data_IF_274322993429
#
_entry.id   IF_274322993429
#
_cell.length_a   1.000
_cell.length_b   1.000
_cell.length_c   1.000
_cell.angle_alpha   90.00
_cell.angle_beta   90.00
_cell.angle_gamma   90.00
#
_symmetry.space_group_name_H-M   'P 1'
#
loop_
_entity.id
_entity.type
_entity.pdbx_description
1 polymer ?
#
# COMPACT_ATOMS: atom_id res chain seq x y z
N UNK A 1 19.93 18.79 -25.54
CA UNK A 1 19.31 20.35 -24.82
C UNK A 1 18.17 20.26 -26.02
N UNK A 2 17.09 19.83 -24.81
CA UNK A 2 15.82 20.18 -24.96
C UNK A 2 15.21 20.69 -24.35
N UNK A 3 14.67 22.20 -25.08
CA UNK A 3 13.79 23.13 -24.07
C UNK A 3 12.71 22.86 -23.47
N UNK A 4 12.50 22.88 -22.00
CA UNK A 4 11.32 22.48 -21.58
C UNK A 4 10.50 23.72 -21.01
N UNK A 5 10.90 24.78 -21.10
CA UNK A 5 10.67 26.03 -20.44
C UNK A 5 9.32 26.94 -21.22
N UNK A 6 9.25 26.51 -22.47
CA UNK A 6 8.43 27.60 -23.47
C UNK A 6 6.44 27.03 -23.43
N UNK A 7 6.89 25.60 -22.92
CA UNK A 7 5.22 25.06 -22.47
C UNK A 7 4.43 25.09 -21.31
N UNK A 8 5.37 25.90 -20.23
CA UNK A 8 4.94 26.78 -18.73
C UNK A 8 3.73 27.75 -18.73
N UNK A 9 4.64 28.41 -19.77
CA UNK A 9 4.12 30.16 -19.56
C UNK A 9 2.79 30.23 -20.63
N UNK A 10 2.22 28.95 -21.48
CA UNK A 10 1.02 29.69 -21.87
C UNK A 10 -0.54 28.72 -21.18
N UNK A 11 0.04 27.86 -20.09
CA UNK A 11 -0.75 27.22 -19.77
C UNK A 11 -1.48 27.94 -18.06
N UNK A 12 -0.80 29.51 -17.83
CA UNK A 12 -1.01 30.14 -17.20
C UNK A 12 -1.85 31.44 -17.65
N UNK A 13 -1.61 31.38 -18.80
CA UNK A 13 -2.80 32.67 -19.80
C UNK A 13 -3.59 32.39 -19.99
N UNK A 14 -4.26 30.84 -19.73
CA UNK A 14 -5.74 30.78 -20.48
C UNK A 14 -6.32 30.03 -19.21
N UNK A 15 -5.93 29.74 -18.07
CA UNK A 15 -6.70 29.62 -16.68
C UNK A 15 -7.13 30.98 -15.81
N UNK A 16 -6.66 32.58 -16.53
CA UNK A 16 -6.97 33.45 -15.54
C UNK A 16 -7.73 34.00 -16.29
N UNK A 17 -8.09 33.92 -17.64
CA UNK A 17 -9.20 34.29 -18.67
C UNK A 17 -10.65 33.47 -18.33
N UNK A 18 -10.82 32.29 -17.85
CA UNK A 18 -11.76 31.63 -17.34
C UNK A 18 -12.04 31.57 -15.91
N UNK A 19 -11.45 32.57 -15.43
CA UNK A 19 -12.12 32.51 -13.91
C UNK A 19 -12.67 33.97 -13.54
N UNK A 20 -13.16 34.93 -14.67
CA UNK A 20 -13.42 35.76 -14.47
C UNK A 20 -14.93 36.46 -15.20
N UNK A 21 -15.63 35.01 -16.04
CA UNK A 21 -16.43 34.50 -16.65
C UNK A 21 -17.67 34.15 -15.83
N UNK A 22 -17.75 33.68 -15.04
CA UNK A 22 -18.59 32.38 -14.42
C UNK A 22 -19.20 33.55 -12.89
N UNK A 23 -19.32 34.76 -12.38
CA UNK A 23 -19.43 35.00 -11.06
C UNK A 23 -20.73 35.83 -11.37
N UNK A 24 -21.94 35.81 -12.32
CA UNK A 24 -22.71 36.21 -12.36
C UNK A 24 -23.78 35.40 -12.93
N UNK A 25 -24.64 34.82 -12.21
CA UNK A 25 -25.81 34.20 -11.72
C UNK A 25 -26.14 33.47 -10.81
N UNK A 26 -27.67 33.59 -9.92
CA UNK A 26 -27.67 32.74 -9.09
C UNK A 26 -27.33 32.02 -8.11
N UNK A 27 -28.29 32.87 -6.91
CA UNK A 27 -28.00 32.55 -5.34
C UNK A 27 -29.12 31.49 -5.30
N UNK A 28 -29.22 30.66 -5.39
CA UNK A 28 -30.58 29.76 -4.78
C UNK A 28 -29.79 29.09 -3.17
N UNK A 29 -30.93 28.93 -1.78
CA UNK A 29 -30.02 28.63 -0.61
C UNK A 29 -30.28 27.28 -0.88
N UNK A 30 -29.43 26.53 -0.95
CA UNK A 30 -29.69 25.14 -0.77
C UNK A 30 -29.64 25.03 0.93
N UNK A 31 -30.69 24.43 1.82
CA UNK A 31 -31.03 24.03 2.90
C UNK A 31 -30.15 22.70 3.22
N UNK A 32 -28.70 23.30 4.12
CA UNK A 32 -27.92 22.19 4.27
C UNK A 32 -28.72 21.20 5.42
N UNK A 33 -28.88 19.79 4.91
CA UNK A 33 -29.20 18.51 5.74
C UNK A 33 -28.99 18.92 7.02
N UNK A 34 -29.64 18.94 8.25
CA UNK A 34 -29.06 18.85 9.52
C UNK A 34 -28.56 17.60 9.93
N UNK A 35 -27.71 18.06 10.82
CA UNK A 35 -26.84 16.93 12.01
C UNK A 35 -26.37 15.93 11.53
N UNK A 36 -24.79 15.66 11.75
CA UNK A 36 -24.08 14.67 11.61
C UNK A 36 -23.27 15.63 12.94
N UNK A 37 -23.20 15.02 14.18
CA UNK A 37 -22.21 15.63 14.76
C UNK A 37 -20.78 14.60 14.56
N UNK A 38 -19.72 15.15 14.31
CA UNK A 38 -18.59 14.94 14.32
C UNK A 38 -18.08 13.96 15.49
N UNK A 39 -18.62 14.05 17.14
CA UNK A 39 -18.33 13.91 17.95
C UNK A 39 -18.69 12.02 18.25
N UNK A 40 -19.27 11.75 17.45
CA UNK A 40 -19.62 9.66 17.30
C UNK A 40 -18.75 9.16 17.38
N UNK A 41 -17.29 9.76 16.54
CA UNK A 41 -16.56 8.12 15.55
C UNK A 41 -15.40 8.39 16.32
N UNK A 42 -15.49 7.92 17.89
CA UNK A 42 -14.16 7.44 18.72
C UNK A 42 -13.28 7.54 17.44
N UNK A 43 -12.27 8.15 17.10
CA UNK A 43 -11.07 7.82 16.55
C UNK A 43 -10.44 6.99 17.27
N UNK A 44 -10.04 5.77 15.83
CA UNK A 44 -9.17 4.94 16.77
C UNK A 44 -7.91 5.47 16.56
N UNK A 45 -7.00 5.74 18.22
CA UNK A 45 -5.33 6.61 17.84
C UNK A 45 -3.89 5.19 17.56
N UNK A 46 -4.12 5.92 16.79
CA UNK A 46 -3.51 4.70 15.67
C UNK A 46 -2.64 5.61 14.43
N UNK A 47 -1.14 4.78 14.45
CA UNK A 47 0.07 4.96 15.34
C UNK A 47 0.46 5.88 15.95
N UNK A 48 0.16 6.63 16.00
CA UNK A 48 0.89 8.03 16.63
C UNK A 48 0.56 8.73 17.54
N UNK A 49 -0.85 8.01 17.92
CA UNK A 49 -1.51 8.55 19.33
C UNK A 49 -1.95 7.59 20.27
N UNK A 50 -1.93 5.66 19.60
CA UNK A 50 -1.72 4.82 21.01
C UNK A 50 -0.36 4.43 20.93
N UNK A 51 0.08 3.85 22.52
CA UNK A 51 1.36 3.05 22.69
C UNK A 51 1.21 1.82 22.25
N UNK A 52 2.34 0.98 21.76
CA UNK A 52 2.19 -0.48 21.11
C UNK A 52 2.35 -1.38 22.26
N UNK A 53 1.24 -2.44 22.30
CA UNK A 53 1.66 -3.45 23.08
C UNK A 53 2.51 -3.81 23.48
N UNK A 54 3.58 -4.05 22.47
CA UNK A 54 4.63 -4.28 22.70
C UNK A 54 5.99 -4.27 21.48
N UNK A 55 6.87 -4.32 22.17
CA UNK A 55 8.05 -3.49 21.26
C UNK A 55 8.06 -4.11 19.55
N UNK A 56 7.94 -3.77 18.96
CA UNK A 56 7.85 -4.83 17.44
C UNK A 56 8.58 -4.17 15.70
N UNK A 57 8.74 -2.86 15.97
CA UNK A 57 9.61 -2.10 15.05
C UNK A 57 11.01 -1.87 15.10
N UNK A 58 11.87 -2.74 14.15
CA UNK A 58 12.88 -2.75 13.71
C UNK A 58 13.95 -1.53 14.71
N UNK A 59 13.87 -0.22 14.22
CA UNK A 59 14.25 1.04 14.50
C UNK A 59 14.42 1.34 15.73
N UNK A 60 12.93 0.66 16.51
CA UNK A 60 13.03 0.48 18.08
C UNK A 60 13.97 -0.09 19.16
N UNK A 61 14.75 -1.51 17.95
CA UNK A 61 15.55 -2.42 18.94
C UNK A 61 16.19 -1.61 18.90
N UNK A 62 17.44 -1.74 20.02
CA UNK A 62 19.28 -2.13 20.41
C UNK A 62 19.57 -3.11 19.81
N UNK A 63 21.16 -2.78 19.91
CA UNK A 63 21.83 -3.91 19.48
C UNK A 63 21.38 -5.08 19.92
N UNK A 64 21.56 -4.88 21.64
CA UNK A 64 21.35 -6.03 22.51
C UNK A 64 20.21 -6.71 22.32
N UNK A 65 19.17 -6.09 21.84
CA UNK A 65 17.85 -6.91 21.88
C UNK A 65 17.93 -7.83 20.39
N UNK A 66 18.59 -7.69 19.48
CA UNK A 66 18.88 -8.83 18.17
C UNK A 66 18.96 -9.99 18.64
N UNK A 67 20.28 -10.60 19.22
CA UNK A 67 20.37 -11.76 19.22
C UNK A 67 18.91 -12.40 20.38
N UNK A 68 18.81 -12.52 21.03
CA UNK A 68 17.50 -12.85 21.84
C UNK A 68 16.27 -13.52 20.48
N UNK A 69 16.10 -12.32 19.81
CA UNK A 69 15.01 -12.60 18.76
C UNK A 69 15.51 -13.85 17.79
N UNK A 70 16.90 -13.55 17.24
CA UNK A 70 17.34 -14.49 16.32
C UNK A 70 17.51 -16.06 16.63
N UNK A 71 17.10 -16.67 18.38
CA UNK A 71 16.82 -17.89 18.88
C UNK A 71 15.91 -18.64 18.75
N UNK A 72 14.77 -17.82 18.11
CA UNK A 72 13.37 -18.36 17.89
C UNK A 72 12.57 -17.72 16.61
N UNK A 73 13.77 -17.88 15.29
CA UNK A 73 13.50 -17.76 14.25
C UNK A 73 12.41 -16.56 13.64
N UNK A 74 12.92 -15.37 14.25
CA UNK A 74 11.82 -14.07 14.18
C UNK A 74 11.52 -14.16 12.53
N UNK A 75 10.18 -13.85 12.01
CA UNK A 75 9.66 -13.39 10.90
C UNK A 75 10.18 -11.90 10.84
N UNK A 76 10.61 -11.21 9.81
CA UNK A 76 9.93 -9.80 9.78
C UNK A 76 9.07 -9.57 8.84
N UNK A 77 8.16 -8.86 8.63
CA UNK A 77 7.15 -8.02 7.67
C UNK A 77 7.96 -6.64 7.22
N UNK A 78 8.06 -6.91 6.29
CA UNK A 78 8.27 -5.49 5.66
C UNK A 78 7.39 -4.70 4.44
N UNK A 79 7.21 -3.84 5.46
CA UNK A 79 5.59 -3.07 4.28
C UNK A 79 6.40 -2.40 3.17
N UNK A 80 5.85 -2.23 2.09
CA UNK A 80 5.89 -1.44 0.81
C UNK A 80 5.37 -0.68 -0.10
N UNK A 81 5.66 0.50 0.34
CA UNK A 81 4.79 1.50 -0.02
C UNK A 81 4.84 2.56 -1.56
N UNK A 82 4.12 3.33 -1.47
CA UNK A 82 4.44 4.43 -2.54
C UNK A 82 4.30 5.94 -1.99
N UNK A 83 4.83 7.12 -2.48
CA UNK A 83 3.93 8.27 -2.38
C UNK A 83 3.24 8.71 -3.58
N UNK A 84 2.17 8.40 -3.79
CA UNK A 84 1.17 9.48 -4.41
C UNK A 84 -0.15 10.03 -4.19
N UNK A 85 -0.60 10.98 -5.14
CA UNK A 85 -1.88 11.50 -4.81
C UNK A 85 -2.66 10.99 -4.48
N UNK A 86 -3.81 10.75 -4.43
CA UNK A 86 -4.97 10.07 -3.56
C UNK A 86 -6.15 10.65 -3.65
N UNK A 87 -6.51 11.19 -4.18
CA UNK A 87 -7.28 12.20 -5.31
C UNK A 87 -7.39 13.60 -4.37
N UNK A 88 -8.75 14.35 -4.15
CA UNK A 88 -8.36 15.66 -3.42
C UNK A 88 -8.41 15.50 -1.79
N UNK A 89 -8.99 14.07 -1.47
CA UNK A 89 -9.53 14.14 0.09
C UNK A 89 -8.13 13.12 0.83
N UNK A 90 -7.84 12.22 0.43
CA UNK A 90 -7.05 11.56 0.99
C UNK A 90 -5.21 11.93 1.27
N UNK A 91 -4.56 11.83 2.00
CA UNK A 91 -3.18 12.08 2.21
C UNK A 91 -2.16 10.89 0.97
N UNK A 92 -0.86 11.23 0.49
CA UNK A 92 -0.41 10.57 -0.27
C UNK A 92 0.42 9.56 -0.19
N UNK A 93 0.37 8.88 1.42
CA UNK A 93 1.61 7.83 2.42
C UNK A 93 0.73 6.87 2.34
N UNK A 94 -1.01 6.69 1.84
CA UNK A 94 -1.51 5.74 2.45
C UNK A 94 -1.34 4.68 1.99
N UNK A 95 -0.51 4.16 0.86
CA UNK A 95 -0.05 3.10 0.58
C UNK A 95 1.58 2.04 1.75
N UNK A 96 1.89 3.60 2.00
CA UNK A 96 2.58 3.13 3.09
C UNK A 96 1.93 2.33 4.16
N UNK A 97 0.69 3.40 4.82
CA UNK A 97 0.54 3.22 6.04
C UNK A 97 -0.49 1.99 6.51
N UNK A 98 -1.31 2.12 4.92
CA UNK A 98 -1.97 1.34 5.63
C UNK A 98 -1.57 -0.73 5.42
N UNK A 99 -0.82 -0.98 4.86
CA UNK A 99 0.56 -2.35 4.79
C UNK A 99 1.52 -1.85 6.81
N UNK A 100 1.51 -0.65 6.84
CA UNK A 100 2.33 -0.75 7.61
C UNK A 100 1.60 -1.17 8.80
N UNK A 101 0.38 -0.52 9.32
CA UNK A 101 -0.48 -0.77 9.81
C UNK A 101 -1.20 -1.80 10.54
N UNK A 102 -1.49 -2.74 9.30
CA UNK A 102 -1.67 -4.12 9.37
C UNK A 102 -0.60 -4.74 10.02
N UNK A 103 0.86 -4.09 9.56
CA UNK A 103 2.04 -5.20 10.29
C UNK A 103 2.37 -5.15 11.36
N UNK A 104 2.16 -3.89 12.22
CA UNK A 104 2.27 -3.39 13.12
C UNK A 104 1.29 -4.09 13.79
N UNK A 105 -0.20 -4.05 13.89
CA UNK A 105 -1.02 -5.09 14.32
C UNK A 105 -0.97 -6.67 14.59
N UNK A 106 -0.81 -7.00 13.49
CA UNK A 106 -0.26 -8.58 13.16
C UNK A 106 0.81 -8.73 14.24
N UNK A 107 1.69 -8.42 14.15
CA UNK A 107 3.43 -8.33 15.16
C UNK A 107 2.86 -8.16 16.12
N UNK A 108 1.93 -7.05 16.69
CA UNK A 108 1.57 -7.56 18.51
C UNK A 108 0.92 -8.25 18.66
N UNK A 109 0.00 -8.90 17.79
CA UNK A 109 -1.28 -10.23 18.32
C UNK A 109 -0.10 -11.19 17.67
N UNK A 110 1.16 -12.13 17.84
CA UNK A 110 1.70 -12.85 17.91
C UNK A 110 2.70 -12.50 19.08
N UNK A 111 2.63 -13.96 20.59
CA UNK A 111 3.51 -14.18 20.96
C UNK A 111 3.78 -14.94 20.91
N UNK A 112 3.78 -16.27 20.25
CA UNK A 112 4.62 -17.66 20.00
C UNK A 112 5.91 -17.62 19.59
N UNK A 113 6.26 -16.52 18.76
CA UNK A 113 7.91 -16.22 18.21
C UNK A 113 7.61 -14.58 17.94
N UNK A 114 8.84 -14.23 17.98
CA UNK A 114 9.68 -12.37 17.64
C UNK A 114 8.71 -12.38 15.93
N UNK A 115 7.66 -11.42 15.81
CA UNK A 115 7.76 -10.72 14.89
C UNK A 115 8.28 -9.45 14.77
N UNK A 116 8.87 -9.37 13.97
CA UNK A 116 9.40 -7.69 13.90
C UNK A 116 9.07 -6.97 12.39
N UNK A 117 8.68 -5.33 12.75
CA UNK A 117 8.17 -4.64 11.41
C UNK A 117 9.25 -4.10 10.84
N UNK A 118 9.90 -4.19 9.81
CA UNK A 118 10.57 -3.78 9.35
C UNK A 118 10.37 -2.40 9.03
N UNK A 119 11.03 -0.82 8.83
CA UNK A 119 10.89 0.27 8.23
C UNK A 119 10.17 0.22 6.94
N UNK A 120 9.16 1.21 6.99
CA UNK A 120 8.53 0.91 5.67
C UNK A 120 9.30 1.31 4.35
N UNK A 121 9.72 0.76 3.45
CA UNK A 121 9.65 1.15 2.32
C UNK A 121 8.69 2.18 1.40
N UNK A 122 9.49 3.82 1.59
CA UNK A 122 8.20 4.70 1.31
C UNK A 122 8.01 4.69 -0.21
N UNK A 123 9.36 4.66 -1.00
CA UNK A 123 9.54 5.12 -2.21
C UNK A 123 8.95 3.74 -2.93
N UNK A 124 8.53 4.15 -4.11
CA UNK A 124 7.56 3.46 -5.14
C UNK A 124 7.44 3.54 -6.20
N UNK A 125 7.36 2.35 -7.60
CA UNK A 125 6.91 2.58 -8.64
C UNK A 125 5.73 3.07 -8.99
N UNK A 126 5.56 4.62 -9.43
CA UNK A 126 4.37 4.70 -9.54
C UNK A 126 4.12 6.28 -10.63
N UNK A 127 5.47 6.57 -11.78
CA UNK A 127 5.62 7.15 -12.51
C UNK A 127 4.67 7.91 -13.12
N UNK A 128 2.95 7.05 -13.37
CA UNK A 128 2.08 7.31 -13.55
C UNK A 128 1.03 8.26 -13.34
N UNK A 129 1.53 7.80 -11.85
CA UNK A 129 0.69 9.09 -10.80
C UNK A 129 1.33 10.67 -10.89
N UNK A 130 2.24 10.60 -11.60
CA UNK A 130 3.15 12.22 -11.99
C UNK A 130 2.88 13.22 -12.75
N UNK A 131 1.38 12.82 -12.78
CA UNK A 131 0.46 14.01 -13.02
C UNK A 131 -0.29 14.42 -12.35
N UNK A 132 -0.56 14.49 -11.45
CA UNK A 132 -0.83 14.86 -10.18
C UNK A 132 0.17 15.12 -8.49
N UNK A 133 -0.08 16.63 -8.22
CA UNK A 133 0.62 16.80 -6.94
C UNK A 133 1.00 15.80 -5.93
N UNK A 134 2.22 16.26 -5.35
CA UNK A 134 2.24 15.15 -4.17
C UNK A 134 3.05 13.69 -4.40
N UNK A 135 3.24 13.31 -5.74
CA UNK A 135 3.71 12.13 -6.16
C UNK A 135 5.44 12.47 -5.86
N UNK A 136 5.85 11.41 -4.99
CA UNK A 136 7.24 11.00 -5.37
C UNK A 136 7.81 9.85 -6.17
N UNK A 137 8.43 9.30 -7.18
CA UNK A 137 8.58 8.01 -7.12
C UNK A 137 10.13 8.00 -7.64
N UNK A 138 10.28 6.84 -7.89
CA UNK A 138 11.82 6.67 -8.10
C UNK A 138 11.61 5.65 -9.66
N UNK A 139 12.80 5.43 -10.43
CA UNK A 139 13.02 4.61 -11.42
C UNK A 139 12.99 3.15 -10.82
N UNK A 140 11.97 2.18 -11.78
CA UNK A 140 11.86 0.63 -11.51
C UNK A 140 13.00 0.21 -11.31
N UNK A 141 14.14 0.09 -11.94
CA UNK A 141 15.84 -0.27 -11.36
C UNK A 141 16.06 -0.12 -9.85
N UNK A 142 16.18 1.26 -9.77
CA UNK A 142 16.19 1.77 -8.08
C UNK A 142 15.04 1.11 -7.00
N UNK A 143 13.87 1.43 -7.44
CA UNK A 143 13.06 0.76 -6.90
C UNK A 143 13.19 -0.89 -6.42
N UNK A 144 13.58 -1.32 -7.33
CA UNK A 144 14.08 -3.27 -7.38
C UNK A 144 15.53 -3.31 -6.32
N UNK A 145 16.38 -2.08 -6.67
CA UNK A 145 17.55 -2.70 -6.14
C UNK A 145 17.19 -1.68 -4.64
N UNK A 146 16.58 -1.02 -4.39
CA UNK A 146 16.41 -0.14 -2.80
C UNK A 146 15.90 -1.76 -1.74
N UNK A 147 15.16 -2.57 -2.49
CA UNK A 147 14.18 -3.26 -1.83
C UNK A 147 14.73 -4.71 -1.36
N UNK A 148 15.48 -5.04 -2.87
CA UNK A 148 16.04 -5.71 -2.79
C UNK A 148 17.71 -6.00 -1.84
N UNK A 149 18.76 -4.68 -1.60
CA UNK A 149 19.24 -4.29 -1.04
C UNK A 149 18.77 -4.62 0.54
N UNK A 150 17.93 -3.92 0.75
CA UNK A 150 16.92 -3.98 1.72
C UNK A 150 16.95 -5.59 2.46
N UNK A 151 16.64 -6.93 1.65
CA UNK A 151 16.31 -8.02 1.86
C UNK A 151 17.42 -8.60 2.15
N UNK A 152 18.93 -8.13 1.42
CA UNK A 152 20.06 -9.09 2.19
C UNK A 152 20.74 -8.74 2.96
N UNK A 153 20.02 -6.79 3.35
CA UNK A 153 20.45 -6.27 4.94
C UNK A 153 19.91 -7.01 5.82
N UNK A 154 18.31 -7.33 5.83
CA UNK A 154 17.77 -8.31 6.59
C UNK A 154 18.33 -9.47 6.85
N UNK A 155 18.64 -10.62 6.07
CA UNK A 155 19.11 -11.85 5.52
C UNK A 155 20.71 -11.92 6.21
N UNK A 156 21.59 -10.60 6.11
CA UNK A 156 22.97 -10.20 6.85
C UNK A 156 22.73 -10.45 8.10
N UNK A 157 21.92 -9.86 8.76
CA UNK A 157 21.72 -9.86 10.16
C UNK A 157 21.02 -11.07 10.93
N UNK A 158 20.93 -12.42 10.03
CA UNK A 158 20.49 -13.78 10.27
C UNK A 158 18.81 -13.80 10.33
N UNK A 159 18.13 -13.05 9.64
CA UNK A 159 16.53 -13.21 9.79
C UNK A 159 16.58 -13.77 8.34
N UNK A 160 15.89 -15.28 8.25
CA UNK A 160 15.64 -16.07 7.38
C UNK A 160 14.29 -15.81 7.40
N UNK A 161 13.07 -15.20 7.60
CA UNK A 161 11.93 -15.18 7.17
C UNK A 161 11.23 -13.82 6.69
N UNK A 162 11.40 -13.28 5.90
CA UNK A 162 10.93 -12.12 4.93
C UNK A 162 9.35 -11.98 4.29
N UNK A 163 8.55 -11.34 4.91
CA UNK A 163 7.35 -11.24 3.96
C UNK A 163 6.97 -9.58 3.59
N UNK A 164 7.22 -9.78 2.43
CA UNK A 164 6.85 -8.19 1.65
C UNK A 164 5.39 -8.03 0.78
N UNK A 165 4.93 -7.31 2.13
CA UNK A 165 3.67 -6.56 2.47
C UNK A 165 3.62 -5.32 1.48
N UNK A 166 3.04 -5.56 0.06
CA UNK A 166 3.03 -4.53 -0.79
C UNK A 166 1.83 -3.71 -0.35
N UNK A 167 1.42 -2.35 -0.52
CA UNK A 167 0.60 -1.35 -0.71
C UNK A 167 0.03 -0.54 -1.69
N UNK A 168 0.66 -0.66 -2.66
CA UNK A 168 0.76 -0.14 -4.06
C UNK A 168 0.68 -1.06 -5.41
N UNK A 169 -0.36 -0.46 -6.03
CA UNK A 169 -0.64 -1.18 -7.18
C UNK A 169 0.14 -1.30 -8.26
N UNK A 170 1.38 0.14 -8.56
CA UNK A 170 2.19 -0.46 -9.14
C UNK A 170 3.41 -1.34 -9.23
N UNK A 171 3.76 -1.26 -7.64
CA UNK A 171 4.81 -2.37 -7.27
C UNK A 171 4.08 -4.16 -6.83
N UNK A 172 3.35 -3.87 -7.56
CA UNK A 172 2.81 -5.71 -7.40
C UNK A 172 3.64 -6.88 -8.48
N UNK A 173 3.90 -6.52 -9.95
CA UNK A 173 4.89 -6.96 -10.85
C UNK A 173 6.37 -6.69 -9.84
N UNK A 174 7.03 -5.35 -10.00
CA UNK A 174 8.49 -4.89 -9.71
C UNK A 174 8.63 -6.15 -7.92
N UNK A 175 7.40 -6.39 -6.78
CA UNK A 175 7.90 -6.89 -5.71
C UNK A 175 8.01 -8.20 -5.83
N UNK A 176 6.72 -9.12 -7.29
CA UNK A 176 7.48 -10.27 -7.70
C UNK A 176 8.24 -10.64 -8.39
N UNK A 177 8.59 -9.59 -9.39
CA UNK A 177 10.56 -9.71 -9.79
C UNK A 177 11.63 -9.52 -8.87
N UNK A 178 11.37 -8.96 -7.67
CA UNK A 178 12.42 -9.05 -6.32
C UNK A 178 12.14 -10.12 -5.73
N UNK A 179 11.06 -10.92 -5.53
CA UNK A 179 11.11 -12.11 -4.88
C UNK A 179 11.82 -12.99 -5.77
N UNK A 180 11.49 -13.23 -7.45
CA UNK A 180 12.05 -14.14 -7.86
C UNK A 180 13.54 -14.08 -7.96
N UNK A 181 13.67 -12.97 -8.15
CA UNK A 181 15.41 -12.17 -8.58
C UNK A 181 16.48 -12.96 -7.21
N UNK A 182 15.80 -12.50 -5.77
CA UNK A 182 16.29 -12.87 -4.29
C UNK A 182 16.27 -14.29 -4.47
N UNK A 183 15.27 -14.86 -4.90
CA UNK A 183 15.61 -16.77 -4.67
C UNK A 183 16.53 -17.33 -4.52
N UNK A 184 17.19 -17.03 -5.98
CA UNK A 184 18.85 -17.35 -6.21
C UNK A 184 19.70 -17.37 -4.76
N UNK A 185 19.42 -15.93 -4.59
CA UNK A 185 20.39 -15.87 -3.47
C UNK A 185 19.88 -16.81 -1.73
N UNK A 186 19.10 -17.52 -1.78
CA UNK A 186 18.51 -18.47 -0.79
C UNK A 186 17.89 -17.26 0.01
N UNK A 187 17.28 -16.31 -0.17
CA UNK A 187 16.44 -14.90 0.42
C UNK A 187 15.32 -15.43 -0.12
N UNK A 188 14.09 -16.63 0.58
CA UNK A 188 12.76 -16.91 -0.10
C UNK A 188 11.70 -15.68 0.92
N UNK A 189 10.96 -15.19 0.33
CA UNK A 189 10.24 -14.19 0.45
C UNK A 189 8.52 -14.58 0.49
N UNK A 190 7.70 -14.50 1.26
CA UNK A 190 6.23 -14.20 1.05
C UNK A 190 5.97 -12.85 0.80
N UNK A 191 5.36 -12.54 -0.89
CA UNK A 191 5.28 -11.22 -1.20
C UNK A 191 4.08 -11.06 -2.05
N UNK A 192 3.19 -10.32 -1.31
CA UNK A 192 1.70 -10.34 -1.80
C UNK A 192 1.43 -8.87 -1.33
N UNK A 193 0.13 -8.02 -2.22
CA UNK A 193 -0.38 -6.94 -1.46
C UNK A 193 -1.47 -7.05 -0.50
N UNK A 194 -1.38 -5.99 0.58
CA UNK A 194 -2.39 -6.51 1.66
C UNK A 194 -3.95 -6.80 0.98
N UNK A 195 -4.35 -6.10 -0.14
CA UNK A 195 -5.50 -6.17 -0.09
C UNK A 195 -5.99 -7.86 -1.05
N UNK A 196 -4.94 -8.78 -1.16
CA UNK A 196 -5.16 -10.11 -1.56
C UNK A 196 -5.34 -10.70 -0.12
N UNK A 197 -5.49 -10.22 0.91
CA UNK A 197 -5.42 -10.60 2.36
C UNK A 197 -7.12 -11.21 2.41
N UNK A 198 -7.99 -9.92 1.45
CA UNK A 198 -9.48 -9.79 2.06
C UNK A 198 -9.62 -9.15 0.76
N UNK A 199 -9.57 -9.33 -0.21
CA UNK A 199 -9.75 -9.52 -1.26
C UNK A 199 -11.39 -9.70 -1.98
N UNK A 200 -11.38 -11.32 -1.72
CA UNK A 200 -13.30 -11.36 -1.67
C UNK A 200 -14.20 -10.62 -0.71
N UNK A 201 -13.71 -10.24 0.52
CA UNK A 201 -14.83 -9.57 1.62
C UNK A 201 -14.84 -8.21 0.93
N UNK A 202 -13.62 -7.52 0.47
CA UNK A 202 -13.63 -6.56 -0.61
C UNK A 202 -14.84 -6.03 -1.63
N UNK A 203 -14.75 -7.20 -2.46
CA UNK A 203 -15.69 -7.47 -3.45
C UNK A 203 -17.01 -7.59 -2.90
N UNK A 204 -17.22 -8.61 -2.23
CA UNK A 204 -18.95 -9.14 -1.57
C UNK A 204 -19.28 -7.70 -0.33
N UNK A 205 -18.53 -7.13 -0.01
CA UNK A 205 -19.18 -6.12 1.13
C UNK A 205 -19.05 -4.67 0.08
N UNK A 206 -18.65 -4.21 -1.06
CA UNK A 206 -18.77 -3.17 -2.00
C UNK A 206 -19.63 -2.70 -1.72
N UNK A 207 -19.61 -1.35 -2.26
CA UNK A 207 -21.42 -0.74 -2.74
C UNK A 207 -21.02 0.05 -3.43
N UNK A 208 -19.61 0.56 -4.01
CA UNK A 208 -19.29 1.11 -5.60
C UNK A 208 -18.47 0.52 -6.25
N UNK A 209 -17.24 0.34 -5.48
CA UNK A 209 -15.76 -0.53 -6.44
C UNK A 209 -15.86 -1.93 -6.41
N UNK A 210 -16.22 -2.34 -7.42
CA UNK A 210 -16.33 -3.62 -7.38
C UNK A 210 -14.88 -4.98 -7.60
N UNK A 211 -13.89 -4.14 -7.37
CA UNK A 211 -12.86 -4.64 -8.55
C UNK A 211 -11.84 -4.75 -7.55
N UNK A 212 -11.41 -3.81 -6.01
CA UNK A 212 -10.53 -4.16 -5.47
C UNK A 212 -10.63 -2.60 -4.96
N UNK A 213 -9.23 -2.64 -4.11
CA UNK A 213 -9.51 -1.37 -3.09
C UNK A 213 -9.47 0.05 -3.91
N UNK A 214 -9.30 0.08 -5.29
CA UNK A 214 -9.45 1.48 -5.80
C UNK A 214 -8.86 2.66 -5.70
N UNK A 215 -7.83 3.14 -6.05
CA UNK A 215 -7.20 4.29 -5.63
C UNK A 215 -7.92 5.74 -5.24
N UNK A 216 -7.79 5.80 -4.06
CA UNK A 216 -8.64 6.48 -3.63
C UNK A 216 -10.20 6.09 -3.43
N UNK A 217 -11.12 5.19 -3.61
CA UNK A 217 -12.38 4.72 -3.58
C UNK A 217 -12.33 4.19 -2.27
N UNK A 218 -13.74 3.69 -2.15
CA UNK A 218 -14.09 2.80 -0.77
C UNK A 218 -13.25 2.18 -0.27
N UNK A 219 -12.47 1.98 -0.71
CA UNK A 219 -11.99 0.63 0.23
C UNK A 219 -10.94 1.67 1.41
N UNK A 220 -9.64 2.40 0.87
CA UNK A 220 -8.64 3.24 0.72
C UNK A 220 -9.10 4.04 1.81
N UNK A 221 -9.86 4.89 1.65
CA UNK A 221 -10.87 6.20 2.09
C UNK A 221 -11.15 5.64 3.14
N UNK A 222 -11.80 4.08 3.34
CA UNK A 222 -12.01 3.81 4.57
C UNK A 222 -11.51 3.35 5.57
N UNK A 223 -10.37 2.35 4.79
CA UNK A 223 -9.12 2.29 6.13
C UNK A 223 -8.50 3.50 6.44
N UNK A 224 -8.35 4.90 6.13
CA UNK A 224 -8.09 6.04 6.66
C UNK A 224 -8.55 6.73 7.00
N UNK A 225 -10.46 6.90 7.02
CA UNK A 225 -11.41 6.92 8.05
C UNK A 225 -10.89 6.12 9.49
N UNK A 226 -10.63 5.12 9.05
CA UNK A 226 -10.32 3.97 10.75
C UNK A 226 -9.24 4.72 11.37
N UNK A 227 -8.48 4.51 10.41
CA UNK A 227 -6.65 4.76 10.80
C UNK A 227 -5.99 5.91 11.53
N UNK A 228 -7.00 7.20 10.09
CA UNK A 228 -6.05 8.31 10.91
C UNK A 228 -7.25 9.25 9.78
N UNK A 229 -8.21 9.68 10.48
CA UNK A 229 -9.90 10.37 10.24
C UNK A 229 -8.80 11.83 10.28
N UNK A 230 -8.44 12.39 10.65
CA UNK A 230 -7.64 13.49 10.58
C UNK A 230 -6.93 14.16 9.99
N UNK A 231 -6.77 13.24 8.81
CA UNK A 231 -5.74 13.26 7.44
C UNK A 231 -7.04 13.41 6.10
N UNK A 232 -8.59 12.93 6.63
CA UNK A 232 -9.16 13.07 5.46
C UNK A 232 -10.24 13.99 5.43
N UNK A 233 -9.93 14.73 4.34
CA UNK A 233 -10.85 15.74 4.49
C UNK A 233 -12.28 15.61 3.31
N UNK A 234 -13.06 15.08 4.20
CA UNK A 234 -14.25 14.47 3.54
C UNK A 234 -15.29 15.80 3.04
N UNK A 235 -15.48 16.84 3.11
CA UNK A 235 -15.45 17.79 2.07
C UNK A 235 -15.19 17.78 1.02
N UNK A 236 -13.61 17.36 0.32
CA UNK A 236 -13.23 17.63 -0.72
C UNK A 236 -13.12 16.00 -2.09
N UNK A 237 -13.91 14.80 -0.97
CA UNK A 237 -14.33 13.93 -1.60
C UNK A 237 -14.84 14.25 -3.18
N UNK A 238 -14.05 13.29 -4.51
CA UNK A 238 -14.56 13.06 -5.06
C UNK A 238 -14.67 11.60 -6.07
N UNK A 239 -15.85 11.60 -6.75
CA UNK A 239 -15.97 10.28 -7.24
C UNK A 239 -14.60 10.05 -8.57
N UNK A 240 -14.12 9.42 -8.58
CA UNK A 240 -13.28 8.74 -9.93
C UNK A 240 -14.18 8.56 -11.50
N UNK A 241 -13.75 9.46 -12.34
CA UNK A 241 -14.61 9.01 -13.61
C UNK A 241 -13.19 8.18 -14.26
N UNK A 242 -13.43 7.29 -14.52
CA UNK A 242 -11.95 5.98 -14.92
C UNK A 242 -11.95 5.92 -16.22
N UNK A 243 -11.63 6.41 -17.35
CA UNK A 243 -11.23 6.69 -18.77
C UNK A 243 -10.73 5.33 -19.04
N UNK A 244 -10.51 4.30 -20.04
CA UNK A 244 -9.71 3.38 -20.63
C UNK A 244 -10.16 3.67 -21.99
N UNK A 245 -9.32 3.61 -22.56
CA UNK A 245 -9.14 3.38 -23.86
C UNK A 245 -9.86 2.32 -24.41
N UNK A 246 -9.55 0.98 -23.50
CA UNK A 246 -10.37 -0.16 -24.55
C UNK A 246 -11.40 -0.95 -24.50
N UNK A 247 -12.18 -1.51 -24.90
CA UNK A 247 -13.05 -1.75 -24.75
C UNK A 247 -13.02 -3.18 -23.41
N UNK A 248 -14.12 -3.58 -23.10
CA UNK A 248 -13.93 -4.56 -22.02
C UNK A 248 -13.34 -5.96 -22.22
N UNK A 249 -13.36 -6.35 -23.51
CA UNK A 249 -13.55 -7.65 -24.10
C UNK A 249 -11.68 -7.53 -24.32
N UNK A 250 -11.44 -6.08 -24.57
CA UNK A 250 -9.61 -6.02 -24.60
C UNK A 250 -8.72 -5.60 -23.42
N UNK A 251 -9.53 -5.40 -22.78
CA UNK A 251 -8.98 -4.90 -21.30
C UNK A 251 -8.36 -6.34 -20.77
N UNK A 252 -8.75 -7.20 -20.70
CA UNK A 252 -8.13 -8.49 -20.14
C UNK A 252 -6.78 -8.84 -20.98
N UNK A 253 -6.65 -8.52 -21.69
CA UNK A 253 -5.04 -8.81 -22.40
C UNK A 253 -4.19 -7.26 -22.46
N UNK A 254 -4.79 -6.15 -21.96
CA UNK A 254 -3.79 -4.78 -21.84
C UNK A 254 -3.93 -4.36 -21.02
N UNK A 255 -2.65 -4.90 -20.29
CA UNK A 255 -2.39 -3.58 -19.08
C UNK A 255 -1.28 -2.91 -19.80
N UNK A 256 -2.26 -1.33 -19.59
CA UNK A 256 -1.58 -0.39 -20.44
C UNK A 256 -0.99 0.10 -19.01
N UNK A 257 0.46 0.86 -18.89
CA UNK A 257 1.33 1.19 -17.85
C UNK A 257 0.76 2.93 -17.66
N UNK A 258 0.79 3.06 -18.80
CA UNK A 258 0.74 4.51 -18.66
C UNK A 258 -1.02 5.29 -18.42
N UNK A 259 -1.33 5.38 -16.90
CA UNK A 259 -2.45 5.82 -16.13
C UNK A 259 -2.43 7.50 -16.12
N UNK A 260 -2.03 7.84 -16.01
CA UNK A 260 -1.82 9.85 -15.84
C UNK A 260 -3.45 9.85 -16.85
N UNK A 261 -4.16 9.33 -17.54
CA UNK A 261 -5.06 9.47 -18.47
C UNK A 261 -6.24 8.60 -17.97
N UNK A 262 -6.26 8.76 -16.91
CA UNK A 262 -7.05 7.27 -16.14
C UNK A 262 -8.38 8.39 -15.28
N UNK A 263 -7.73 8.75 -14.58
CA UNK A 263 -8.42 9.81 -13.75
C UNK A 263 -8.29 11.04 -13.83
N UNK A 264 -8.86 12.21 -13.77
CA UNK A 264 -8.45 13.60 -13.87
C UNK A 264 -7.88 14.30 -12.24
N UNK A 265 -8.96 13.96 -11.40
CA UNK A 265 -9.21 14.29 -9.91
C UNK A 265 -8.15 13.45 -9.36
N UNK A 266 -7.59 12.36 -9.99
CA UNK A 266 -6.73 11.40 -9.22
C UNK A 266 -7.43 10.26 -8.64
N UNK A 267 -8.75 10.21 -8.24
CA UNK A 267 -9.42 9.01 -7.82
C UNK A 267 -9.71 7.99 -8.66
N UNK A 268 -9.93 6.58 -8.75
CA UNK A 268 -10.12 5.54 -9.52
C UNK A 268 -11.11 4.78 -8.32
N UNK A 269 -12.13 5.59 -7.68
CA UNK A 269 -12.98 4.38 -7.02
C UNK A 269 -14.32 5.47 -6.86
N UNK A 270 -15.35 4.95 -5.86
CA UNK A 270 -16.21 6.26 -4.92
C UNK A 270 -15.97 6.21 -3.66
N UNK A 271 -15.28 7.13 -3.02
CA UNK A 271 -14.70 7.74 -2.02
C UNK A 271 -16.39 7.76 -0.86
N UNK A 272 -17.63 7.85 -1.59
CA UNK A 272 -18.58 8.52 -1.22
C UNK A 272 -19.51 7.03 0.09
N UNK A 273 -18.80 5.79 -0.91
CA UNK A 273 -19.32 4.86 -0.30
C UNK A 273 -18.58 4.20 0.96
N UNK A 274 -17.58 4.99 1.40
CA UNK A 274 -16.62 4.75 2.56
C UNK A 274 -17.30 4.77 3.97
N UNK A 275 -16.92 4.25 4.92
CA UNK A 275 -16.89 4.17 6.22
C UNK A 275 -16.06 3.49 7.06
N UNK A 276 -15.96 4.56 8.58
CA UNK A 276 -14.82 4.22 9.54
C UNK A 276 -15.21 2.88 9.89
N UNK A 277 -16.47 2.02 9.85
CA UNK A 277 -16.75 0.70 10.32
C UNK A 277 -16.24 -0.34 8.87
N UNK A 278 -16.45 -0.19 7.62
CA UNK A 278 -16.05 -0.70 6.93
C UNK A 278 -14.27 -0.70 6.84
N UNK A 279 -13.91 0.21 7.29
CA UNK A 279 -12.35 0.07 7.55
C UNK A 279 -11.56 -0.69 8.50
N UNK A 280 -12.66 -0.61 9.74
CA UNK A 280 -12.31 -1.16 10.72
C UNK A 280 -12.27 -3.17 10.39
N UNK A 281 -13.49 -3.38 9.66
CA UNK A 281 -14.23 -4.82 9.75
C UNK A 281 -12.75 -5.04 8.54
N UNK A 282 -12.41 -4.62 7.49
CA UNK A 282 -11.76 -5.32 6.59
C UNK A 282 -10.37 -5.21 7.05
N UNK A 283 -9.92 -4.04 7.91
CA UNK A 283 -8.30 -3.68 8.70
C UNK A 283 -8.61 -5.01 10.22
N UNK A 284 -9.37 -5.50 10.42
CA UNK A 284 -9.10 -6.54 11.43
C UNK A 284 -9.25 -8.12 10.62
N UNK A 285 -9.48 -7.96 9.96
CA UNK A 285 -9.70 -9.49 9.27
C UNK A 285 -8.25 -9.62 8.47
N UNK A 286 -8.03 -8.22 7.87
CA UNK A 286 -6.67 -8.31 7.45
C UNK A 286 -5.41 -8.78 8.25
N UNK A 287 -5.31 -8.65 9.44
CA UNK A 287 -4.63 -8.34 10.53
C UNK A 287 -5.12 -10.14 11.24
N UNK A 288 -6.05 -10.81 11.21
CA UNK A 288 -6.25 -11.93 11.67
C UNK A 288 -5.90 -12.94 10.26
N UNK A 289 -5.90 -12.52 9.13
CA UNK A 289 -5.77 -13.67 8.13
C UNK A 289 -3.93 -13.59 8.16
N UNK A 290 -3.27 -12.12 8.13
CA UNK A 290 -1.83 -12.15 8.25
C UNK A 290 -1.07 -12.71 9.40
N UNK A 291 -2.18 -12.60 10.38
CA UNK A 291 -1.19 -13.71 11.61
C UNK A 291 -1.20 -15.26 11.27
N UNK A 292 -2.41 -15.37 10.75
CA UNK A 292 -2.38 -17.02 9.91
C UNK A 292 -1.20 -17.48 9.20
N UNK A 293 -1.12 -16.38 8.25
CA UNK A 293 -0.10 -16.63 7.26
C UNK A 293 1.29 -16.62 8.08
N UNK A 294 1.74 -15.89 8.56
CA UNK A 294 2.88 -15.66 9.48
C UNK A 294 3.15 -16.78 10.66
N UNK A 295 2.30 -16.98 11.17
CA UNK A 295 2.38 -18.55 11.75
C UNK A 295 2.70 -19.87 10.97
N UNK A 296 1.79 -20.25 9.88
CA UNK A 296 1.64 -20.77 8.56
C UNK A 296 3.32 -20.83 8.77
N UNK A 297 3.92 -19.62 8.08
CA UNK A 297 5.43 -18.97 7.60
C UNK A 297 6.38 -19.77 8.64
N UNK A 298 6.26 -19.51 9.44
CA UNK A 298 7.39 -19.66 10.86
C UNK A 298 7.33 -21.08 10.63
N UNK A 299 6.23 -21.77 11.13
CA UNK A 299 6.29 -23.31 11.01
C UNK A 299 6.72 -23.75 10.24
N UNK A 300 6.88 -23.45 8.72
CA UNK A 300 7.74 -24.40 8.01
C UNK A 300 9.20 -24.14 8.00
N UNK A 301 9.89 -25.31 7.34
CA UNK A 301 10.83 -25.36 7.41
C UNK A 301 11.82 -24.12 6.46
N UNK A 302 12.38 -23.98 6.99
CA UNK A 302 13.20 -22.84 6.05
C UNK A 302 13.61 -22.93 4.56
N UNK A 303 13.05 -21.89 3.77
CA UNK A 303 12.84 -23.07 2.06
C UNK A 303 14.70 -22.77 1.87
N UNK A 304 15.27 -23.54 1.16
CA UNK A 304 16.39 -23.72 0.41
C UNK A 304 16.31 -23.49 -1.20
N UNK A 305 16.96 -22.64 -2.30
CA UNK A 305 16.60 -22.44 -3.69
C UNK A 305 17.21 -23.87 -3.64
N UNK A 306 18.13 -24.33 -3.61
CA UNK A 306 19.25 -25.30 -3.65
C UNK A 306 18.75 -26.78 -3.46
N UNK A 307 17.37 -27.35 -2.91
CA UNK A 307 16.66 -28.46 -2.56
C UNK A 307 16.88 -29.32 -3.20
N UNK A 308 16.80 -28.88 -4.65
CA UNK A 308 16.69 -30.07 -5.36
C UNK A 308 17.20 -29.44 -6.98
N UNK A 309 17.75 -30.34 -7.87
CA UNK A 309 18.16 -29.59 -9.39
C UNK A 309 19.62 -29.75 -9.71
N UNK A 310 19.65 -28.86 -10.57
CA UNK A 310 20.98 -28.75 -11.34
C UNK A 310 21.99 -27.63 -10.28
N UNK A 311 21.38 -27.45 -9.11
CA UNK A 311 21.85 -26.61 -8.47
C UNK A 311 22.40 -27.01 -6.96
N UNK A 312 22.14 -27.91 -6.82
CA UNK A 312 21.96 -28.86 -5.42
C UNK A 312 22.88 -29.30 -5.08
N UNK A 313 23.37 -28.94 -4.40
CA UNK A 313 25.18 -29.37 -4.04
C UNK A 313 25.40 -31.25 -3.82
N UNK A 314 24.14 -31.74 -3.41
CA UNK A 314 23.79 -33.11 -3.43
C UNK A 314 22.74 -33.37 -4.32
N UNK A 315 23.03 -34.11 -5.49
CA UNK A 315 21.46 -34.50 -6.07
C UNK A 315 21.32 -35.59 -5.29
N UNK A 316 20.12 -35.86 -4.71
CA UNK A 316 19.41 -36.93 -4.05
C UNK A 316 19.70 -38.29 -5.07
N UNK A 317 20.43 -39.35 -4.60
CA UNK A 317 20.44 -40.33 -5.76
C UNK A 317 19.24 -40.80 -5.75
N UNK A 318 18.36 -40.83 -7.27
CA UNK A 318 17.51 -40.99 -7.85
C UNK A 318 17.61 -42.23 -8.00
N UNK A 319 17.49 -43.62 -7.27
CA UNK A 319 17.89 -44.86 -7.66
C UNK A 319 16.40 -45.43 -6.91
#
# INVERSE_FOLDING_TARGET
MYDQNSSRRDFMKTSAEAATAASAQTTSAAQTPAGFEADSVRAAEWPASRPLKKKVLWNELSLSEFPPLLENDPVVILPIGSLEQHGPHCPVDMDISIPYHIAVATAEDIDDFPVVVGPPVWTGFTHYNMGGYGTITVRLETFIDVVSNVCRSIKANGFERIVLMNGHGGNVAPVTSIANKLAHENIITLSFPYWSLVQQEMRDWSTADMRGPGQAGEWETAFQMYLRPHLVLLDRREAGKVRWPYSPAVRRYAHVPERRRESANGSMGDPFAATPEKGERIFKLAVERLTAMVREFHATPVLQYEEFGSDAKVLPTLF
#
